data_IF_539588156906
#
_entry.id   IF_539588156906
#
_cell.length_a   1.000
_cell.length_b   1.000
_cell.length_c   1.000
_cell.angle_alpha   90.00
_cell.angle_beta   90.00
_cell.angle_gamma   90.00
#
_symmetry.space_group_name_H-M   'P 1'
#
loop_
_entity.id
_entity.type
_entity.pdbx_description
1 polymer ?
#
# COMPACT_ATOMS: atom_id res chain seq x y z
N UNK A 1 18.08 16.13 5.40
CA UNK A 1 18.17 15.12 6.21
C UNK A 1 19.55 14.74 6.73
N UNK A 2 20.21 14.47 5.73
CA UNK A 2 21.64 13.98 5.73
C UNK A 2 22.37 14.52 6.99
N UNK A 3 22.28 15.92 7.90
CA UNK A 3 23.47 16.15 8.68
C UNK A 3 22.89 16.06 10.19
N UNK A 4 21.92 15.63 10.34
CA UNK A 4 21.76 14.96 11.74
C UNK A 4 21.54 13.11 11.21
N UNK A 5 22.29 12.49 12.10
CA UNK A 5 22.00 11.22 12.34
C UNK A 5 20.81 10.79 12.59
N UNK A 6 19.53 11.24 12.01
CA UNK A 6 18.05 10.91 13.09
C UNK A 6 17.45 9.59 12.09
N UNK A 7 17.36 8.67 12.63
CA UNK A 7 15.94 7.71 12.09
C UNK A 7 14.73 8.36 11.76
N UNK A 8 14.23 8.25 10.55
CA UNK A 8 13.03 8.92 10.59
C UNK A 8 12.38 8.02 9.95
N UNK A 9 10.79 7.51 10.32
CA UNK A 9 10.27 6.66 10.19
C UNK A 9 8.40 7.97 9.58
N UNK A 10 8.18 7.86 8.44
CA UNK A 10 7.21 8.53 7.69
C UNK A 10 5.85 7.65 7.70
N UNK A 11 4.10 8.04 7.57
CA UNK A 11 3.47 7.15 7.21
C UNK A 11 2.73 8.14 6.20
N UNK A 12 2.20 7.79 5.18
CA UNK A 12 1.95 8.35 4.06
C UNK A 12 0.77 8.31 3.11
N UNK A 13 -0.22 8.06 2.45
CA UNK A 13 -0.47 7.92 1.84
C UNK A 13 -0.47 8.00 0.11
N UNK A 14 0.16 8.96 -0.19
CA UNK A 14 0.79 9.23 -1.25
C UNK A 14 1.74 8.57 -1.47
N UNK A 15 1.89 8.06 -3.41
CA UNK A 15 3.14 7.32 -3.55
C UNK A 15 4.27 8.08 -4.30
N UNK A 16 4.14 9.02 -4.27
CA UNK A 16 4.72 10.33 -5.14
C UNK A 16 5.73 10.88 -3.52
N UNK A 17 5.19 10.73 -2.48
CA UNK A 17 5.84 10.95 -1.12
C UNK A 17 6.50 10.16 -0.69
N UNK A 18 6.12 8.92 -0.81
CA UNK A 18 6.34 7.84 -0.70
C UNK A 18 7.99 7.32 -1.55
N UNK A 19 8.07 7.30 -2.60
CA UNK A 19 8.90 7.44 -3.51
C UNK A 19 9.97 8.59 -3.69
N UNK A 20 9.47 9.60 -3.11
CA UNK A 20 10.69 11.02 -3.25
C UNK A 20 11.21 10.64 -1.59
N UNK A 21 10.91 10.48 -1.24
CA UNK A 21 11.22 10.53 0.35
C UNK A 21 11.80 9.51 1.43
N UNK A 22 11.58 8.84 0.87
CA UNK A 22 11.64 7.32 1.69
C UNK A 22 13.21 6.23 0.96
N UNK A 23 14.48 6.16 1.82
CA UNK A 23 14.89 5.35 0.72
C UNK A 23 14.38 3.38 1.20
N UNK A 24 13.33 3.24 1.52
CA UNK A 24 13.09 2.27 1.88
C UNK A 24 11.75 2.79 2.40
N UNK A 25 10.39 2.30 1.38
CA UNK A 25 9.18 1.86 1.40
C UNK A 25 8.32 0.70 1.85
N UNK A 26 7.65 1.14 3.13
CA UNK A 26 7.27 -0.64 3.97
C UNK A 26 5.48 -0.98 3.45
N UNK A 27 5.11 -1.51 2.46
CA UNK A 27 3.69 -1.08 2.40
C UNK A 27 3.29 -2.72 2.91
N UNK A 28 2.20 -2.17 4.29
CA UNK A 28 0.96 -3.22 4.71
C UNK A 28 0.23 -4.02 3.99
N UNK A 29 -0.47 -5.04 4.38
CA UNK A 29 -1.57 -5.83 4.04
C UNK A 29 -2.84 -5.01 4.28
N UNK A 30 -3.95 -5.37 4.08
CA UNK A 30 -5.36 -4.55 4.66
C UNK A 30 -6.19 -4.95 5.85
N UNK A 31 -6.66 -4.20 6.52
CA UNK A 31 -7.39 -4.68 7.68
C UNK A 31 -6.85 -4.18 9.06
N UNK A 32 -7.41 -4.82 9.74
CA UNK A 32 -7.46 -4.66 11.68
C UNK A 32 -6.10 -5.38 12.06
N UNK A 33 -5.69 -6.40 11.28
CA UNK A 33 -4.84 -7.08 11.76
C UNK A 33 -3.53 -7.25 10.59
N UNK A 34 -3.22 -6.04 10.03
CA UNK A 34 -2.91 -5.78 8.52
C UNK A 34 -0.95 -6.19 9.38
N UNK A 35 -0.18 -6.74 8.06
CA UNK A 35 0.90 -7.53 8.47
C UNK A 35 1.52 -6.44 7.16
N UNK A 36 3.08 -6.49 7.48
CA UNK A 36 4.09 -5.94 6.26
C UNK A 36 3.91 -6.85 5.01
N UNK A 37 3.46 -6.53 3.93
CA UNK A 37 3.13 -7.09 2.60
C UNK A 37 4.31 -7.21 1.51
N UNK A 38 4.50 -5.62 1.67
CA UNK A 38 5.92 -6.02 0.85
C UNK A 38 7.15 -5.27 1.71
N UNK A 39 8.53 -4.98 1.04
CA UNK A 39 9.66 -3.96 1.76
C UNK A 39 10.20 -3.97 0.28
N UNK A 40 10.15 -2.21 -0.50
CA UNK A 40 10.80 -1.74 -1.48
C UNK A 40 11.68 -0.93 -1.27
N UNK A 41 12.76 -1.52 -1.85
CA UNK A 41 14.38 -0.41 -1.58
C UNK A 41 14.61 0.48 -2.60
N UNK A 42 14.87 1.75 -2.74
CA UNK A 42 14.64 2.99 -3.24
C UNK A 42 16.26 3.26 -3.69
N UNK A 43 16.42 3.34 -5.12
CA UNK A 43 18.19 3.05 -4.91
C UNK A 43 17.98 4.47 -6.05
N UNK A 44 17.48 5.38 -5.51
CA UNK A 44 17.62 6.91 -6.12
C UNK A 44 18.38 8.04 -5.55
N UNK A 45 19.30 8.30 -6.20
CA UNK A 45 20.59 9.99 -5.79
C UNK A 45 19.90 10.83 -5.10
N UNK A 46 20.57 11.07 -4.10
CA UNK A 46 19.95 12.66 -2.99
C UNK A 46 20.77 13.66 -3.66
N UNK A 47 19.79 14.45 -3.55
CA UNK A 47 19.05 15.25 -3.32
C UNK A 47 17.96 15.12 -4.61
N UNK A 48 16.35 14.42 -4.52
CA UNK A 48 15.83 13.93 -5.24
C UNK A 48 14.62 15.18 -5.49
N UNK A 49 14.57 15.46 -6.16
CA UNK A 49 13.84 16.60 -7.03
C UNK A 49 12.57 16.71 -7.89
N UNK A 50 11.09 16.75 -7.95
CA UNK A 50 10.11 16.04 -8.24
C UNK A 50 9.99 16.12 -9.84
N UNK A 51 10.65 17.52 -9.97
CA UNK A 51 10.67 17.70 -11.10
C UNK A 51 11.53 17.08 -12.79
N UNK A 52 13.08 17.21 -12.07
CA UNK A 52 14.50 16.32 -12.27
C UNK A 52 13.86 14.60 -12.88
N UNK A 53 13.04 14.18 -11.53
CA UNK A 53 12.93 12.63 -11.38
C UNK A 53 11.65 12.32 -12.22
N UNK A 54 10.99 13.28 -12.56
CA UNK A 54 9.78 12.90 -13.21
C UNK A 54 9.31 11.93 -14.19
N UNK A 55 11.31 12.29 -15.49
CA UNK A 55 11.04 11.45 -16.26
C UNK A 55 12.01 10.21 -15.94
N UNK A 56 12.45 10.18 -14.93
CA UNK A 56 13.65 9.26 -14.85
C UNK A 56 12.52 7.58 -14.55
N UNK A 57 13.21 6.91 -15.34
CA UNK A 57 12.64 5.79 -15.55
C UNK A 57 12.15 5.15 -13.89
N UNK A 58 13.69 5.00 -13.72
CA UNK A 58 13.50 4.68 -11.95
C UNK A 58 12.79 5.04 -10.89
N UNK A 59 12.41 5.86 -11.14
CA UNK A 59 11.31 6.73 -10.62
C UNK A 59 9.61 6.19 -10.99
N UNK A 60 9.28 5.66 -12.24
CA UNK A 60 8.28 5.57 -12.90
C UNK A 60 8.30 4.05 -12.45
N UNK A 61 9.24 3.24 -12.27
CA UNK A 61 9.43 1.81 -11.96
C UNK A 61 9.27 1.77 -10.73
N UNK A 62 9.31 2.47 -9.83
CA UNK A 62 9.13 2.33 -8.13
C UNK A 62 7.73 2.74 -8.07
N UNK A 63 7.15 3.58 -8.47
CA UNK A 63 5.74 3.79 -8.44
C UNK A 63 4.60 3.05 -8.97
N UNK A 64 5.18 2.18 -10.14
CA UNK A 64 4.39 1.18 -11.12
C UNK A 64 4.10 -0.16 -9.91
N UNK A 65 5.72 -0.25 -9.03
CA UNK A 65 5.35 -1.53 -8.03
C UNK A 65 4.68 -1.18 -6.85
N UNK A 66 4.98 0.07 -6.64
CA UNK A 66 3.67 0.40 -5.23
C UNK A 66 2.77 0.82 -5.66
N UNK A 67 2.38 1.10 -7.07
CA UNK A 67 0.65 0.81 -7.41
C UNK A 67 0.09 -0.24 -7.36
N UNK A 68 0.67 -1.31 -8.30
CA UNK A 68 0.63 -2.34 -8.82
C UNK A 68 0.11 -3.39 -7.54
N UNK A 69 1.30 -3.10 -6.16
CA UNK A 69 1.22 -4.13 -4.66
C UNK A 69 -0.28 -3.54 -4.27
N UNK A 70 -0.69 -2.23 -4.23
CA UNK A 70 -1.84 -1.57 -3.67
C UNK A 70 -3.13 -1.83 -4.22
N UNK A 71 -3.09 -2.11 -5.47
CA UNK A 71 -4.30 -2.51 -6.36
C UNK A 71 -4.62 -3.86 -6.25
N UNK A 72 -4.02 -4.61 -6.20
CA UNK A 72 -3.85 -6.15 -5.94
C UNK A 72 -4.27 -6.67 -4.88
N UNK A 73 -4.04 -5.92 -3.69
CA UNK A 73 -4.09 -6.19 -2.40
C UNK A 73 -5.79 -5.06 -1.84
N UNK A 74 -6.36 -4.03 -2.78
CA UNK A 74 -7.64 -3.77 -2.84
C UNK A 74 -8.68 -4.59 -3.51
N UNK A 75 -8.34 -5.76 -4.92
CA UNK A 75 -9.15 -6.63 -5.44
C UNK A 75 -9.40 -7.26 -4.52
N UNK A 76 -8.53 -8.43 -3.64
CA UNK A 76 -8.41 -9.20 -2.46
C UNK A 76 -9.61 -8.93 -1.28
N UNK A 77 -9.84 -7.22 -1.05
CA UNK A 77 -10.51 -6.98 0.38
C UNK A 77 -11.58 -7.04 -0.29
N UNK A 78 -12.12 -6.88 -1.67
CA UNK A 78 -13.49 -6.65 -1.97
C UNK A 78 -13.92 -8.11 -1.87
N UNK A 79 -13.29 -8.97 -2.21
CA UNK A 79 -13.74 -10.08 -2.77
C UNK A 79 -14.17 -10.91 -1.33
N UNK A 80 -13.55 -10.53 -0.28
CA UNK A 80 -13.49 -11.01 1.05
C UNK A 80 -14.52 -10.58 1.56
N UNK A 81 -14.82 -9.41 1.72
CA UNK A 81 -15.69 -8.91 2.14
C UNK A 81 -17.60 -9.00 1.12
N UNK A 82 -17.16 -9.45 0.51
CA UNK A 82 -18.13 -9.80 -0.81
C UNK A 82 -18.63 -11.43 -0.39
N UNK A 83 -17.75 -11.58 -0.19
CA UNK A 83 -17.90 -13.76 0.45
C UNK A 83 -18.74 -13.12 1.61
N UNK A 84 -18.28 -12.55 2.50
CA UNK A 84 -18.51 -12.48 4.22
C UNK A 84 -19.83 -12.07 4.30
N UNK A 85 -20.26 -10.84 3.45
CA UNK A 85 -22.05 -10.02 3.21
C UNK A 85 -22.67 -11.16 2.56
N UNK A 86 -22.17 -12.04 1.93
CA UNK A 86 -23.09 -13.43 1.17
C UNK A 86 -23.37 -14.24 2.05
N UNK A 87 -22.49 -14.70 3.23
CA UNK A 87 -22.32 -15.44 4.08
C UNK A 87 -23.45 -15.01 5.09
N UNK A 88 -23.29 -13.87 5.76
CA UNK A 88 -24.42 -13.43 6.79
C UNK A 88 -25.69 -13.09 6.63
N UNK A 89 -26.19 -12.78 5.06
CA UNK A 89 -27.24 -12.43 4.25
C UNK A 89 -27.73 -14.52 4.37
N UNK A 90 -27.28 -15.34 4.20
CA UNK A 90 -27.98 -16.42 4.00
C UNK A 90 -28.06 -17.66 5.07
N UNK A 91 -27.44 -16.98 6.68
CA UNK A 91 -27.59 -17.16 7.73
C UNK A 91 -28.42 -16.63 8.27
N UNK A 92 -28.97 -15.16 7.99
CA UNK A 92 -30.30 -14.99 8.64
C UNK A 92 -31.73 -15.64 7.77
N UNK A 93 -31.66 -15.66 6.49
CA UNK A 93 -32.68 -16.58 5.40
C UNK A 93 -32.70 -17.63 6.23
N UNK A 94 -32.06 -18.60 6.53
CA UNK A 94 -32.10 -20.09 6.83
C UNK A 94 -32.66 -20.26 8.93
N UNK A 95 -32.53 -19.46 9.75
CA UNK A 95 -32.94 -18.94 10.93
C UNK A 95 -34.48 -18.61 10.63
N UNK A 96 -34.52 -17.35 9.91
CA UNK A 96 -36.06 -17.38 9.76
C UNK A 96 -37.01 -17.92 9.23
N UNK A 97 -36.46 -19.02 8.44
CA UNK A 97 -37.49 -19.93 8.08
C UNK A 97 -37.80 -21.36 8.97
N UNK A 98 -36.97 -21.25 10.38
CA UNK A 98 -37.41 -22.32 11.72
C UNK A 98 -38.13 -21.51 12.46
N UNK A 99 -38.69 -20.58 12.74
CA UNK A 99 -39.75 -19.89 13.18
C UNK A 99 -40.93 -19.75 12.61
#
# INVERSE_FOLDING_TARGET
QSELQNTVMMITHDVDEAVLLSDRIVMMTNGPSATIGQVLDIDLPRPRDRLALADDPRYTHYRHEVLSFLYEKQRKVESIANARARGAAGTREAAALRA
#
